data_IF_770043833613
#
_entry.id   IF_770043833613
#
_cell.length_a   1.000
_cell.length_b   1.000
_cell.length_c   1.000
_cell.angle_alpha   90.00
_cell.angle_beta   90.00
_cell.angle_gamma   90.00
#
_symmetry.space_group_name_H-M   'P 1'
#
loop_
_entity.id
_entity.type
_entity.pdbx_description
1 polymer ?
#
# COMPACT_ATOMS: atom_id res chain seq x y z
N UNK A 1 -12.34 -26.88 -12.06
CA UNK A 1 -13.06 -26.56 -10.46
C UNK A 1 -13.95 -25.55 -10.61
N UNK A 2 -15.23 -25.51 -9.55
CA UNK A 2 -15.51 -24.58 -10.03
C UNK A 2 -15.15 -23.81 -8.68
N UNK A 3 -15.17 -22.36 -9.56
CA UNK A 3 -14.34 -21.05 -8.42
C UNK A 3 -15.70 -20.83 -7.58
N UNK A 4 -15.61 -21.04 -6.22
CA UNK A 4 -16.20 -20.49 -5.24
C UNK A 4 -16.19 -19.22 -5.10
N UNK A 5 -17.83 -18.23 -5.26
CA UNK A 5 -17.58 -16.78 -5.13
C UNK A 5 -17.17 -16.09 -3.73
N UNK A 6 -16.91 -15.71 -3.86
CA UNK A 6 -15.94 -14.17 -2.54
C UNK A 6 -17.38 -14.30 -1.21
N UNK A 7 -18.25 -14.66 -1.72
CA UNK A 7 -20.02 -14.29 -0.89
C UNK A 7 -19.46 -16.22 -0.18
N UNK A 8 -19.58 -17.01 -1.02
CA UNK A 8 -19.83 -18.21 -0.35
C UNK A 8 -18.54 -18.49 0.69
N UNK A 9 -17.41 -17.83 0.68
CA UNK A 9 -16.44 -17.71 1.76
C UNK A 9 -16.72 -17.21 2.90
N UNK A 10 -17.18 -15.72 2.22
CA UNK A 10 -17.53 -15.09 3.67
C UNK A 10 -18.61 -15.97 4.59
N UNK A 11 -19.86 -16.39 3.82
CA UNK A 11 -21.15 -17.00 4.66
C UNK A 11 -20.34 -18.60 5.80
N UNK A 12 -19.34 -18.51 5.12
CA UNK A 12 -19.13 -19.78 6.03
C UNK A 12 -18.16 -19.55 7.39
N UNK A 13 -18.16 -18.24 6.83
CA UNK A 13 -17.61 -17.44 8.52
C UNK A 13 -18.43 -16.96 9.29
N UNK A 14 -18.41 -16.21 10.46
CA UNK A 14 -19.05 -15.46 10.94
C UNK A 14 -18.93 -14.28 11.21
N UNK A 15 -20.04 -13.85 10.22
CA UNK A 15 -20.01 -12.40 9.90
C UNK A 15 -20.50 -11.17 11.41
N UNK A 16 -19.20 -10.14 11.07
CA UNK A 16 -19.34 -9.16 11.75
C UNK A 16 -20.23 -7.70 11.66
N UNK A 17 -21.09 -7.71 12.72
CA UNK A 17 -22.53 -7.23 12.45
C UNK A 17 -21.62 -5.61 12.73
N UNK A 18 -22.27 -4.63 11.62
CA UNK A 18 -21.91 -3.11 12.21
C UNK A 18 -20.68 -3.25 11.39
N UNK A 19 -19.99 -3.63 10.64
CA UNK A 19 -18.70 -3.42 9.92
C UNK A 19 -19.33 -2.88 8.97
N UNK A 20 -18.70 -1.85 8.62
CA UNK A 20 -18.49 -0.31 7.47
C UNK A 20 -17.66 -0.01 6.37
N UNK A 21 -17.74 -0.13 5.52
CA UNK A 21 -18.48 -0.02 4.37
C UNK A 21 -18.81 -1.63 3.87
N UNK A 22 -17.76 -2.29 3.85
CA UNK A 22 -17.08 -3.87 3.08
C UNK A 22 -17.81 -4.65 4.27
N UNK A 23 -18.32 -5.81 3.76
CA UNK A 23 -18.23 -6.65 5.04
C UNK A 23 -16.93 -7.53 5.08
N UNK A 24 -17.38 -7.65 6.87
CA UNK A 24 -16.37 -8.53 7.53
C UNK A 24 -16.76 -9.86 8.23
N UNK A 25 -15.90 -10.90 7.78
CA UNK A 25 -16.42 -12.18 8.01
C UNK A 25 -15.45 -12.76 8.82
N UNK A 26 -15.55 -12.95 10.51
CA UNK A 26 -14.19 -13.75 10.95
C UNK A 26 -14.37 -15.80 10.94
N UNK A 27 -12.88 -15.78 10.34
CA UNK A 27 -13.49 -17.20 9.44
C UNK A 27 -12.04 -18.08 9.93
N UNK A 28 -12.20 -19.12 9.58
CA UNK A 28 -11.58 -20.63 10.26
C UNK A 28 -10.34 -20.61 9.37
N UNK A 29 -9.30 -21.60 10.26
CA UNK A 29 -7.41 -21.77 9.35
C UNK A 29 -8.32 -22.44 8.11
N UNK A 30 -9.15 -23.25 7.67
CA UNK A 30 -9.60 -24.03 6.50
C UNK A 30 -9.95 -22.60 5.36
N UNK A 31 -10.99 -21.83 5.97
CA UNK A 31 -11.45 -20.73 4.85
C UNK A 31 -10.22 -19.82 4.66
N UNK A 32 -9.68 -19.71 5.46
CA UNK A 32 -8.11 -18.31 5.31
C UNK A 32 -7.26 -18.96 4.04
N UNK A 33 -6.59 -20.69 4.05
CA UNK A 33 -5.86 -21.09 3.26
C UNK A 33 -6.95 -21.00 1.94
N UNK A 34 -8.04 -21.15 1.89
CA UNK A 34 -8.59 -21.46 0.60
C UNK A 34 -8.41 -19.79 -0.19
N UNK A 35 -9.05 -18.88 0.88
CA UNK A 35 -8.45 -17.80 0.61
C UNK A 35 -6.69 -17.36 -0.14
N UNK A 36 -6.17 -17.75 0.60
CA UNK A 36 -4.66 -17.77 0.00
C UNK A 36 -4.53 -18.24 -0.51
N UNK A 37 -4.79 -19.75 -0.90
CA UNK A 37 -4.73 -20.81 -2.37
C UNK A 37 -5.50 -20.16 -3.67
N UNK A 38 -6.37 -19.39 -3.61
CA UNK A 38 -7.44 -18.49 -4.74
C UNK A 38 -7.10 -17.58 -5.11
N UNK A 39 -5.76 -16.26 -4.06
CA UNK A 39 -5.10 -15.31 -4.67
C UNK A 39 -4.07 -15.81 -5.73
N UNK A 40 -3.51 -17.16 -5.46
CA UNK A 40 -2.35 -17.87 -5.99
C UNK A 40 -2.85 -18.21 -7.46
N UNK A 41 -4.46 -18.46 -7.12
CA UNK A 41 -4.81 -19.25 -8.59
C UNK A 41 -5.42 -17.72 -9.49
N UNK A 42 -5.46 -16.88 -9.31
CA UNK A 42 -6.01 -15.72 -9.71
C UNK A 42 -7.43 -15.56 -9.47
N UNK A 43 -8.08 -16.06 -8.26
CA UNK A 43 -9.85 -15.95 -8.32
C UNK A 43 -9.61 -14.79 -8.21
N UNK A 44 -9.08 -14.43 -7.26
CA UNK A 44 -9.35 -12.79 -6.32
C UNK A 44 -8.05 -11.92 -6.45
N UNK A 45 -8.39 -10.50 -6.34
CA UNK A 45 -6.95 -9.70 -6.06
C UNK A 45 -6.66 -9.30 -4.32
N UNK A 46 -5.55 -9.56 -3.85
CA UNK A 46 -5.62 -9.04 -2.84
C UNK A 46 -5.25 -7.63 -2.73
N UNK A 47 -6.34 -6.86 -2.03
CA UNK A 47 -5.98 -5.45 -1.68
C UNK A 47 -5.36 -4.74 -0.18
N UNK A 48 -5.58 -5.97 0.37
CA UNK A 48 -4.52 -5.67 1.48
C UNK A 48 -4.34 -6.73 2.37
N UNK A 49 -3.05 -6.61 3.82
CA UNK A 49 -2.94 -7.99 4.93
C UNK A 49 -2.35 -6.84 5.72
N UNK A 50 -3.23 -7.01 6.84
CA UNK A 50 -2.63 -6.43 8.24
C UNK A 50 -3.12 -7.11 9.11
N UNK A 51 -2.16 -6.85 10.50
CA UNK A 51 -2.28 -7.50 11.62
C UNK A 51 -2.70 -6.16 12.53
N UNK A 52 -3.85 -6.66 13.58
CA UNK A 52 -4.06 -6.15 14.96
C UNK A 52 -3.68 -7.32 16.26
N UNK A 53 -3.88 -6.66 17.26
CA UNK A 53 -3.52 -7.76 18.38
C UNK A 53 -4.55 -8.56 18.64
N UNK A 54 -3.45 -10.05 18.42
CA UNK A 54 -4.46 -11.39 18.32
C UNK A 54 -5.53 -11.36 16.82
N UNK A 55 -5.26 -10.79 15.93
CA UNK A 55 -5.52 -11.05 14.81
C UNK A 55 -5.10 -10.34 13.37
N UNK A 56 -5.26 -11.53 12.08
CA UNK A 56 -4.63 -10.86 10.89
C UNK A 56 -5.68 -10.97 9.93
N UNK A 57 -6.12 -9.75 9.23
CA UNK A 57 -6.92 -9.41 8.16
C UNK A 57 -6.71 -9.29 6.71
N UNK A 58 -7.23 -10.08 6.08
CA UNK A 58 -7.24 -9.88 4.59
C UNK A 58 -8.33 -8.94 4.06
N UNK A 59 -7.94 -8.19 2.99
CA UNK A 59 -8.92 -7.53 2.24
C UNK A 59 -8.96 -7.90 0.62
N UNK A 60 -9.69 -8.58 0.11
CA UNK A 60 -9.99 -9.25 -1.28
C UNK A 60 -11.11 -8.85 -1.72
N UNK A 61 -10.77 -8.71 -3.25
CA UNK A 61 -11.93 -8.11 -4.14
C UNK A 61 -11.92 -8.94 -5.28
N UNK A 62 -13.14 -9.51 -6.12
CA UNK A 62 -13.24 -9.96 -6.86
C UNK A 62 -14.20 -9.12 -7.85
N UNK A 63 -12.96 -9.46 -8.99
CA UNK A 63 -13.87 -8.79 -10.09
C UNK A 63 -14.94 -9.54 -10.85
N UNK A 64 -15.72 -8.78 -11.18
CA UNK A 64 -16.69 -9.55 -11.81
C UNK A 64 -16.31 -9.86 -13.25
N UNK A 65 -15.27 -10.07 -13.71
CA UNK A 65 -14.79 -10.64 -15.19
C UNK A 65 -13.90 -11.44 -15.09
N UNK A 66 -14.42 -12.63 -14.41
CA UNK A 66 -13.40 -13.84 -14.51
C UNK A 66 -14.15 -14.36 -16.12
N UNK A 67 -14.42 -13.92 -16.54
CA UNK A 67 -14.81 -13.52 -18.23
C UNK A 67 -13.14 -13.18 -19.06
N UNK A 68 -12.91 -14.10 -20.13
CA UNK A 68 -11.88 -13.68 -20.25
C UNK A 68 -11.70 -12.29 -21.41
N UNK A 69 -11.05 -11.67 -21.34
CA UNK A 69 -11.06 -10.35 -21.68
C UNK A 69 -10.91 -10.33 -23.60
N UNK A 70 -11.61 -9.77 -24.76
CA UNK A 70 -11.60 -9.63 -26.21
C UNK A 70 -10.39 -9.24 -25.85
N UNK A 71 -9.35 -9.58 -27.48
CA UNK A 71 -8.63 -8.14 -27.23
C UNK A 71 -8.80 -7.19 -27.72
N UNK A 72 -7.91 -6.48 -27.21
CA UNK A 72 -8.07 -4.94 -27.85
C UNK A 72 -8.03 -4.42 -28.75
N UNK A 73 -9.72 -4.39 -29.32
CA UNK A 73 -10.44 -3.11 -30.39
C UNK A 73 -10.03 -2.05 -30.85
N UNK A 74 -9.22 -1.89 -31.22
CA UNK A 74 -8.88 -0.41 -31.46
C UNK A 74 -10.52 0.24 -32.17
N UNK A 75 -11.09 1.06 -31.27
CA UNK A 75 -11.66 1.54 -31.64
C UNK A 75 -11.21 2.97 -32.13
N UNK A 76 -11.64 3.85 -33.40
CA UNK A 76 -11.77 5.08 -33.98
C UNK A 76 -12.45 6.05 -33.80
N UNK A 77 -11.96 7.20 -32.79
CA UNK A 77 -12.51 8.37 -33.01
C UNK A 77 -14.02 8.29 -32.95
N UNK A 78 -14.78 8.90 -31.96
CA UNK A 78 -15.44 9.96 -31.56
C UNK A 78 -15.57 10.40 -30.43
N UNK A 79 -14.96 11.37 -30.35
CA UNK A 79 -15.62 12.64 -28.98
C UNK A 79 -16.62 12.77 -28.99
N UNK A 80 -17.31 12.09 -27.76
CA UNK A 80 -18.95 12.43 -27.88
C UNK A 80 -18.73 12.95 -26.39
N UNK A 81 -18.98 14.00 -25.82
CA UNK A 81 -19.32 14.73 -24.85
C UNK A 81 -19.39 14.14 -23.99
N UNK A 82 -18.99 13.75 -22.57
CA UNK A 82 -18.91 13.40 -21.51
C UNK A 82 -20.98 13.40 -20.53
N UNK A 83 -21.43 12.78 -20.33
CA UNK A 83 -22.66 12.74 -19.91
C UNK A 83 -22.82 13.72 -18.36
N UNK A 84 -23.58 14.60 -18.27
CA UNK A 84 -23.90 15.46 -17.30
C UNK A 84 -23.64 14.65 -16.10
N UNK A 85 -23.00 15.06 -14.94
CA UNK A 85 -22.70 14.26 -13.45
C UNK A 85 -24.36 14.03 -12.95
N UNK A 86 -24.23 13.27 -13.02
CA UNK A 86 -26.17 12.89 -12.36
C UNK A 86 -25.66 13.23 -10.68
N UNK A 87 -26.31 13.45 -9.77
CA UNK A 87 -26.34 13.31 -8.38
C UNK A 87 -26.39 11.86 -7.65
N UNK A 88 -25.26 11.39 -7.71
CA UNK A 88 -25.29 9.73 -7.60
C UNK A 88 -23.53 9.91 -7.36
N UNK A 89 -22.94 9.41 -6.16
CA UNK A 89 -21.91 9.12 -6.09
C UNK A 89 -21.23 8.37 -6.95
N UNK A 90 -19.52 8.25 -6.22
CA UNK A 90 -18.78 7.95 -7.58
C UNK A 90 -19.29 5.92 -7.68
N UNK A 91 -19.46 6.00 -9.20
CA UNK A 91 -19.86 4.36 -9.32
C UNK A 91 -18.38 3.71 -8.54
N UNK A 92 -18.68 2.78 -7.68
CA UNK A 92 -17.96 1.48 -7.17
C UNK A 92 -17.52 0.82 -8.19
N UNK A 93 -16.39 0.48 -8.41
CA UNK A 93 -16.48 -0.81 -9.52
C UNK A 93 -17.26 -2.02 -9.55
N UNK A 94 -17.89 -2.53 -10.20
CA UNK A 94 -18.54 -3.56 -10.07
C UNK A 94 -17.66 -4.36 -9.68
N UNK A 95 -18.19 -5.62 -8.85
CA UNK A 95 -16.95 -6.46 -8.21
C UNK A 95 -17.69 -6.67 -6.89
N UNK A 96 -17.13 -7.65 -6.04
CA UNK A 96 -17.48 -8.16 -4.53
C UNK A 96 -15.86 -7.74 -4.18
N UNK A 97 -16.41 -7.10 -2.79
CA UNK A 97 -15.32 -6.69 -1.79
C UNK A 97 -15.57 -7.26 -0.13
N UNK A 98 -14.29 -8.03 -0.08
CA UNK A 98 -14.50 -8.54 1.88
C UNK A 98 -13.34 -8.21 2.36
N UNK A 99 -13.70 -8.58 3.68
CA UNK A 99 -12.55 -8.75 5.08
C UNK A 99 -12.60 -9.62 5.41
N UNK A 100 -11.78 -10.57 5.07
CA UNK A 100 -11.71 -11.93 6.20
C UNK A 100 -10.41 -11.88 7.04
N UNK A 101 -11.05 -12.06 8.45
CA UNK A 101 -10.55 -12.12 9.55
C UNK A 101 -10.19 -13.70 10.59
N UNK A 102 -9.13 -13.72 10.90
CA UNK A 102 -8.41 -14.65 11.79
C UNK A 102 -7.87 -14.58 12.83
N UNK A 103 -8.53 -14.91 13.79
CA UNK A 103 -7.65 -14.89 15.15
C UNK A 103 -6.91 -15.36 15.16
N UNK A 104 -5.61 -15.49 16.05
CA UNK A 104 -4.53 -15.70 15.92
C UNK A 104 -4.11 -15.70 17.71
N UNK A 105 -4.84 -16.50 18.16
CA UNK A 105 -4.68 -16.39 20.22
C UNK A 105 -3.32 -16.77 20.65
N UNK A 106 -2.58 -17.61 19.62
CA UNK A 106 -1.62 -18.25 20.13
C UNK A 106 -0.04 -16.90 19.23
N UNK A 107 -0.70 -16.32 18.53
CA UNK A 107 -0.02 -15.42 17.78
C UNK A 107 0.65 -15.72 16.48
N UNK A 108 0.13 -16.98 15.59
CA UNK A 108 0.60 -17.50 14.54
C UNK A 108 -0.47 -17.89 13.79
N UNK A 109 -0.40 -17.83 12.20
CA UNK A 109 -1.49 -17.24 10.80
C UNK A 109 -0.58 -18.42 10.36
N UNK A 110 -1.59 -18.98 9.46
CA UNK A 110 -1.19 -19.68 7.93
C UNK A 110 -0.81 -18.20 7.10
N UNK A 111 0.83 -18.39 6.57
CA UNK A 111 1.21 -17.75 5.41
C UNK A 111 0.32 -17.46 4.42
N UNK A 112 -0.28 -16.50 3.84
CA UNK A 112 -0.32 -16.36 2.54
C UNK A 112 0.35 -16.15 1.70
N UNK A 113 1.79 -15.27 1.87
CA UNK A 113 3.34 -14.86 1.49
C UNK A 113 3.55 -16.38 0.73
N UNK A 114 2.83 -17.55 0.79
CA UNK A 114 3.45 -18.91 0.86
C UNK A 114 2.80 -19.05 -0.53
N UNK A 115 1.71 -18.92 -0.72
CA UNK A 115 1.29 -19.11 -2.38
C UNK A 115 1.02 -17.82 -3.04
N UNK A 116 1.05 -16.16 -2.09
CA UNK A 116 0.80 -15.45 -3.14
C UNK A 116 1.76 -13.98 -2.70
N UNK A 117 3.42 -14.03 -3.27
CA UNK A 117 4.60 -13.89 -2.78
C UNK A 117 4.63 -12.14 -2.75
N UNK A 118 3.82 -11.55 -2.94
CA UNK A 118 3.20 -9.97 -2.54
C UNK A 118 3.32 -9.88 -1.31
N UNK A 119 2.60 -10.74 -0.95
CA UNK A 119 1.68 -10.79 0.88
C UNK A 119 3.32 -10.77 1.58
N UNK A 120 3.95 -11.03 1.41
CA UNK A 120 5.32 -11.54 2.34
C UNK A 120 6.18 -10.13 3.06
N UNK A 121 6.01 -9.31 2.40
CA UNK A 121 6.21 -7.53 2.80
C UNK A 121 5.21 -7.44 3.97
N UNK A 122 4.16 -7.77 3.85
CA UNK A 122 2.80 -7.34 4.97
C UNK A 122 3.12 -8.39 6.36
N UNK A 123 3.53 -9.47 5.96
CA UNK A 123 3.31 -10.44 7.09
C UNK A 123 5.14 -10.17 7.54
N UNK A 124 6.22 -9.56 6.74
CA UNK A 124 7.18 -9.21 8.36
C UNK A 124 6.71 -8.08 8.79
N UNK A 125 6.16 -7.32 7.87
CA UNK A 125 5.56 -6.01 8.74
C UNK A 125 4.70 -6.49 9.82
N UNK A 126 3.99 -7.56 9.81
CA UNK A 126 3.05 -7.68 11.30
C UNK A 126 3.92 -8.30 12.31
N UNK A 127 4.87 -9.29 11.54
CA UNK A 127 5.77 -10.06 12.80
C UNK A 127 6.35 -8.96 13.57
N UNK A 128 7.03 -7.36 12.83
CA UNK A 128 7.49 -6.87 13.22
C UNK A 128 6.68 -5.50 14.26
N UNK A 129 5.91 -5.67 13.91
CA UNK A 129 4.99 -4.72 14.76
C UNK A 129 3.87 -5.10 15.66
N UNK A 130 3.53 -6.15 15.81
CA UNK A 130 2.53 -6.74 16.48
C UNK A 130 3.06 -8.19 16.86
N UNK A 131 4.20 -8.75 16.12
CA UNK A 131 4.96 -10.52 16.93
C UNK A 131 3.96 -11.22 16.47
N UNK A 132 2.94 -10.89 15.47
CA UNK A 132 2.18 -12.41 14.52
C UNK A 132 3.22 -13.04 13.57
N UNK A 133 3.43 -14.65 13.58
CA UNK A 133 4.15 -15.31 13.29
C UNK A 133 3.35 -15.81 11.99
N UNK A 134 3.83 -15.61 10.43
CA UNK A 134 3.25 -16.08 9.71
C UNK A 134 3.69 -17.77 9.68
N UNK A 135 3.56 -18.52 9.48
CA UNK A 135 3.31 -20.19 9.51
C UNK A 135 3.95 -20.51 8.25
N UNK A 136 5.31 -21.40 7.90
CA UNK A 136 5.58 -21.67 6.50
C UNK A 136 5.56 -20.85 6.01
N UNK A 137 5.78 -19.56 6.16
CA UNK A 137 6.48 -18.07 5.25
C UNK A 137 8.22 -18.68 4.89
N UNK A 138 8.12 -18.26 3.51
CA UNK A 138 9.35 -18.59 2.78
C UNK A 138 10.53 -17.77 3.43
N UNK A 139 10.22 -16.05 4.18
CA UNK A 139 10.70 -15.49 4.70
C UNK A 139 10.67 -15.18 5.98
N UNK A 140 11.17 -14.99 6.94
CA UNK A 140 10.70 -14.74 7.91
C UNK A 140 11.96 -13.56 8.82
N UNK A 141 13.09 -13.33 7.76
CA UNK A 141 14.05 -11.90 8.29
C UNK A 141 12.97 -10.83 8.77
N UNK A 142 13.81 -10.22 9.31
CA UNK A 142 12.51 -8.83 10.01
C UNK A 142 13.32 -7.53 8.61
N UNK A 143 11.79 -7.51 8.98
CA UNK A 143 11.75 -6.03 7.62
C UNK A 143 11.66 -4.52 8.02
N UNK A 144 10.48 -4.30 9.18
CA UNK A 144 11.21 -2.27 9.54
C UNK A 144 12.28 -2.39 10.60
N UNK A 145 12.02 -3.23 11.72
CA UNK A 145 13.17 -2.79 12.40
C UNK A 145 14.94 -3.65 12.19
N UNK A 146 15.87 -2.62 12.19
CA UNK A 146 16.68 -3.20 11.95
C UNK A 146 18.15 -3.32 13.07
N UNK A 147 17.18 -4.07 14.17
CA UNK A 147 18.28 -4.04 15.50
C UNK A 147 18.34 -2.94 15.93
N UNK A 148 17.45 -1.77 15.41
CA UNK A 148 17.86 -0.43 15.95
C UNK A 148 16.86 0.24 17.47
N UNK A 149 15.47 -0.37 17.36
CA UNK A 149 14.45 0.13 17.74
C UNK A 149 14.44 -0.61 19.29
N UNK A 150 14.11 0.65 20.04
CA UNK A 150 14.28 -0.02 21.98
C UNK A 150 13.03 -0.61 22.76
N UNK A 151 11.90 -0.62 21.38
CA UNK A 151 10.95 -1.86 21.88
C UNK A 151 10.32 -2.79 21.07
N UNK A 152 10.44 -3.69 21.12
CA UNK A 152 9.86 -4.63 20.19
C UNK A 152 8.43 -4.92 20.45
N UNK A 153 7.26 -5.23 18.88
CA UNK A 153 6.43 -4.86 19.01
C UNK A 153 5.70 -3.89 19.05
N UNK A 154 5.98 -3.01 18.77
CA UNK A 154 5.74 -1.34 19.58
C UNK A 154 3.91 -1.41 19.33
N UNK A 155 3.16 -2.44 18.85
CA UNK A 155 1.72 -2.35 18.68
C UNK A 155 1.03 -3.94 18.78
N UNK A 156 2.10 -4.29 19.31
CA UNK A 156 0.88 -5.79 19.95
C UNK A 156 1.45 -6.00 21.84
N UNK A 157 2.16 -7.01 22.36
CA UNK A 157 2.52 -6.92 23.85
C UNK A 157 3.67 -6.41 24.30
N UNK A 158 4.42 -5.48 23.39
CA UNK A 158 5.26 -4.57 23.62
C UNK A 158 6.56 -4.63 24.34
N UNK A 159 7.38 -5.48 24.00
CA UNK A 159 8.73 -6.34 24.75
C UNK A 159 9.89 -5.71 24.44
N UNK A 160 11.08 -5.73 25.78
CA UNK A 160 12.29 -5.10 26.06
C UNK A 160 13.19 -5.73 24.01
N UNK A 161 13.62 -4.38 24.24
CA UNK A 161 14.13 -4.08 22.17
C UNK A 161 14.91 -5.98 22.15
N UNK A 162 14.85 -6.10 20.91
CA UNK A 162 15.12 -7.23 20.57
C UNK A 162 16.69 -7.00 20.41
N UNK A 163 18.05 -7.95 21.33
CA UNK A 163 19.14 -8.25 21.10
C UNK A 163 20.33 -8.08 19.62
N UNK A 164 20.78 -7.28 19.20
CA UNK A 164 21.75 -7.01 18.04
C UNK A 164 21.44 -7.85 16.88
N UNK A 165 20.55 -7.73 16.06
CA UNK A 165 20.47 -8.95 14.80
C UNK A 165 21.79 -9.35 14.43
N UNK A 166 21.78 -10.69 14.05
CA UNK A 166 22.76 -10.80 12.91
C UNK A 166 23.10 -9.81 11.72
N UNK A 167 24.25 -9.82 11.10
CA UNK A 167 24.24 -9.01 9.76
C UNK A 167 22.82 -9.42 8.74
N UNK A 168 22.22 -8.62 8.29
CA UNK A 168 21.38 -8.92 7.29
C UNK A 168 21.83 -9.80 6.55
N UNK A 169 22.07 -11.01 6.31
CA UNK A 169 22.21 -11.73 5.19
C UNK A 169 21.37 -11.69 3.59
N UNK A 170 21.77 -11.08 2.65
CA UNK A 170 21.36 -10.88 1.42
C UNK A 170 21.26 -12.67 0.90
N UNK A 171 20.68 -12.98 -0.14
CA UNK A 171 20.87 -14.61 -0.44
C UNK A 171 21.72 -14.55 -1.36
N UNK A 172 23.15 -15.67 -0.95
CA UNK A 172 23.69 -15.97 -2.23
C UNK A 172 23.29 -16.26 -3.44
N UNK A 173 24.01 -15.97 -4.45
CA UNK A 173 24.39 -16.06 -5.49
C UNK A 173 25.03 -17.26 -6.36
N UNK A 174 24.94 -18.26 -7.04
CA UNK A 174 26.17 -18.92 -7.60
C UNK A 174 26.45 -18.73 -8.74
N UNK A 175 27.77 -18.86 -9.76
CA UNK A 175 27.56 -18.96 -11.04
C UNK A 175 28.76 -17.76 -11.68
N UNK A 176 29.30 -18.10 -12.50
CA UNK A 176 30.74 -17.66 -12.56
C UNK A 176 31.16 -16.78 -13.03
N UNK A 177 29.82 -15.95 -13.97
CA UNK A 177 30.04 -14.26 -14.34
C UNK A 177 29.18 -14.17 -13.60
N UNK A 178 28.06 -13.93 -12.03
CA UNK A 178 27.36 -13.70 -11.65
C UNK A 178 28.35 -12.70 -10.30
N UNK A 179 28.05 -11.14 -10.40
CA UNK A 179 28.74 -10.69 -9.28
C UNK A 179 27.81 -9.65 -8.88
N UNK A 180 28.18 -8.93 -7.33
CA UNK A 180 26.73 -8.52 -6.50
C UNK A 180 27.09 -6.77 -6.23
N UNK A 181 26.19 -6.17 -7.01
CA UNK A 181 26.14 -4.56 -6.60
C UNK A 181 25.79 -4.05 -5.78
N UNK A 182 26.24 -3.76 -4.79
CA UNK A 182 25.05 -2.83 -3.53
C UNK A 182 24.87 -1.42 -3.58
N UNK A 183 23.65 -1.28 -3.60
CA UNK A 183 23.47 0.44 -3.50
C UNK A 183 22.49 0.69 -2.19
N UNK A 184 22.94 1.97 -1.81
CA UNK A 184 22.22 2.54 -0.06
C UNK A 184 22.81 2.60 0.95
N UNK A 185 22.47 2.32 1.88
CA UNK A 185 21.06 2.75 2.46
C UNK A 185 20.39 4.74 1.93
N UNK A 186 21.82 5.31 1.41
CA UNK A 186 21.01 6.37 1.14
C UNK A 186 22.64 6.35 -0.22
N UNK A 187 22.13 6.92 -1.65
CA UNK A 187 22.72 7.07 -2.62
C UNK A 187 21.72 7.78 -3.28
N UNK A 188 22.55 8.61 -4.43
CA UNK A 188 22.45 9.52 -5.21
C UNK A 188 21.82 9.02 -6.33
N UNK A 189 20.45 9.31 -6.64
CA UNK A 189 19.90 8.61 -7.69
C UNK A 189 19.21 7.64 -7.41
N UNK A 190 18.43 7.41 -5.81
CA UNK A 190 17.53 6.78 -5.24
C UNK A 190 17.11 7.50 -4.35
N UNK A 191 15.68 7.99 -4.64
CA UNK A 191 14.79 9.06 -3.62
C UNK A 191 14.59 8.20 -2.29
N UNK A 192 14.18 7.86 -2.19
CA UNK A 192 14.21 6.62 -0.76
C UNK A 192 14.61 5.63 -0.45
N UNK A 193 15.19 5.81 1.03
CA UNK A 193 16.13 5.25 1.62
C UNK A 193 16.24 4.10 1.70
N UNK A 194 16.93 2.95 1.03
CA UNK A 194 16.64 1.76 1.03
C UNK A 194 17.85 0.82 0.49
N UNK A 195 18.08 -0.04 1.05
CA UNK A 195 19.86 -0.71 0.29
C UNK A 195 18.98 -1.66 -1.01
N UNK A 196 19.50 -1.53 -1.85
CA UNK A 196 19.63 -2.60 -3.10
C UNK A 196 20.46 -3.49 -3.36
N UNK A 197 20.47 -4.75 -3.30
CA UNK A 197 21.69 -5.89 -3.43
C UNK A 197 20.91 -6.38 -4.99
N UNK A 198 22.02 -5.59 -6.28
CA UNK A 198 21.71 -6.50 -7.29
C UNK A 198 22.60 -7.24 -7.48
N UNK A 199 22.28 -8.48 -8.03
CA UNK A 199 23.14 -9.72 -8.90
C UNK A 199 22.91 -9.64 -10.45
N UNK A 200 24.02 -9.58 -10.84
CA UNK A 200 24.19 -9.18 -12.34
C UNK A 200 25.10 -10.24 -12.67
N UNK A 201 24.82 -10.50 -14.05
CA UNK A 201 25.39 -11.14 -15.13
C UNK A 201 26.00 -10.10 -16.36
N UNK A 202 27.11 -9.38 -16.36
CA UNK A 202 26.93 -8.16 -17.36
C UNK A 202 26.47 -7.40 -17.17
N UNK A 203 25.17 -7.08 -17.41
CA UNK A 203 24.34 -5.46 -17.70
C UNK A 203 22.83 -6.29 -17.71
N UNK A 204 22.81 -8.07 -17.43
CA UNK A 204 21.62 -8.31 -16.87
C UNK A 204 21.56 -8.65 -15.74
N UNK A 205 20.37 -7.80 -15.05
CA UNK A 205 20.08 -8.12 -13.49
C UNK A 205 19.46 -9.27 -13.40
N UNK A 206 19.78 -10.13 -12.90
CA UNK A 206 19.44 -11.70 -12.62
C UNK A 206 18.55 -11.46 -11.59
N UNK A 207 19.08 -10.78 -10.58
CA UNK A 207 18.42 -10.71 -9.11
C UNK A 207 18.01 -9.33 -8.47
N UNK A 208 17.19 -8.72 -7.94
CA UNK A 208 16.81 -7.41 -6.91
C UNK A 208 16.50 -8.06 -6.05
N UNK A 209 17.27 -8.00 -4.53
CA UNK A 209 16.73 -8.16 -2.97
C UNK A 209 16.79 -6.33 -2.49
N UNK A 210 15.39 -6.19 -2.09
CA UNK A 210 15.70 -4.60 -1.75
C UNK A 210 15.20 -5.24 0.05
N UNK A 211 16.21 -4.31 0.65
CA UNK A 211 15.78 -3.84 2.01
C UNK A 211 15.19 -2.41 2.23
N UNK A 212 13.95 -2.16 2.69
CA UNK A 212 13.61 -1.24 2.44
C UNK A 212 13.70 -0.84 4.37
N UNK A 213 12.58 0.44 5.28
CA UNK A 213 12.45 0.44 6.00
C UNK A 213 13.21 1.05 7.30
N UNK A 214 14.50 2.17 6.40
CA UNK A 214 14.62 2.60 6.62
C UNK A 214 14.63 4.20 7.38
N UNK A 215 13.40 4.43 6.74
CA UNK A 215 12.67 5.93 7.21
C UNK A 215 11.27 5.29 7.94
N UNK A 216 11.03 4.34 8.54
CA UNK A 216 10.11 4.36 9.52
C UNK A 216 9.68 4.79 10.49
N UNK A 217 9.00 5.75 10.28
CA UNK A 217 8.49 6.64 11.61
C UNK A 217 7.72 6.57 12.37
N UNK A 218 6.65 5.19 12.39
CA UNK A 218 6.12 4.60 13.71
C UNK A 218 5.06 5.36 13.61
N UNK A 219 4.17 6.13 12.21
CA UNK A 219 2.95 6.64 12.09
C UNK A 219 1.90 5.90 12.91
N UNK A 220 1.42 4.31 12.33
CA UNK A 220 0.79 3.48 12.98
C UNK A 220 0.83 4.11 14.57
N UNK A 221 1.79 3.59 15.59
CA UNK A 221 1.77 4.12 16.48
C UNK A 221 1.83 5.04 17.31
N UNK A 222 1.62 5.98 16.24
CA UNK A 222 0.90 7.76 16.38
C UNK A 222 0.32 7.87 16.50
N UNK A 223 -1.04 7.03 15.60
CA UNK A 223 -2.37 7.11 14.93
C UNK A 223 -3.22 6.28 16.41
N UNK A 224 -2.04 5.50 16.70
CA UNK A 224 -3.21 4.57 17.86
C UNK A 224 -3.47 5.58 19.06
N UNK A 225 -5.15 5.72 19.32
CA UNK A 225 -5.37 6.88 20.44
C UNK A 225 -5.02 8.21 19.87
N UNK A 226 -4.77 8.73 19.37
CA UNK A 226 -5.02 9.61 18.84
C UNK A 226 -6.66 10.44 18.06
N UNK A 227 -6.65 11.84 18.53
CA UNK A 227 -7.58 12.36 18.31
C UNK A 227 -8.05 12.52 15.73
N UNK A 228 -9.08 12.71 15.75
CA UNK A 228 -9.11 12.66 14.35
C UNK A 228 -8.07 13.79 13.94
N UNK A 229 -8.70 14.96 14.60
CA UNK A 229 -7.52 16.06 14.23
C UNK A 229 -6.60 15.74 13.85
N UNK A 230 -5.78 15.05 15.49
CA UNK A 230 -4.35 15.08 15.31
C UNK A 230 -3.43 14.08 14.08
N UNK A 231 -4.63 12.71 14.16
CA UNK A 231 -4.45 11.72 12.89
C UNK A 231 -4.31 12.63 11.64
N UNK A 232 -5.10 13.09 11.28
CA UNK A 232 -5.34 13.91 9.74
C UNK A 232 -3.99 14.47 9.72
N UNK A 233 -3.49 15.43 10.84
CA UNK A 233 -2.27 16.24 10.51
C UNK A 233 -1.19 15.56 10.78
N UNK A 234 -1.14 14.16 11.55
CA UNK A 234 0.16 13.12 10.88
C UNK A 234 -0.33 12.68 10.04
N UNK A 235 -0.92 12.00 9.17
CA UNK A 235 -1.44 11.49 8.30
C UNK A 235 -0.96 12.56 6.48
N UNK A 236 -1.14 13.52 7.01
CA UNK A 236 -0.70 14.27 5.94
C UNK A 236 0.58 14.70 5.71
N UNK A 237 1.28 13.97 6.90
CA UNK A 237 2.77 14.27 6.71
C UNK A 237 4.05 12.52 6.68
N UNK A 238 2.83 11.70 5.97
CA UNK A 238 3.33 10.47 5.61
C UNK A 238 4.10 10.52 4.82
N UNK A 239 3.38 11.15 3.53
CA UNK A 239 4.43 11.09 2.29
C UNK A 239 4.77 12.86 2.23
N UNK A 240 6.02 12.98 1.81
CA UNK A 240 6.66 14.53 1.62
C UNK A 240 5.56 15.72 0.28
N UNK A 241 5.03 14.43 -0.35
CA UNK A 241 4.84 15.54 -1.67
C UNK A 241 3.02 15.10 -2.19
N UNK A 242 2.37 14.34 -1.29
CA UNK A 242 1.70 13.95 -1.36
C UNK A 242 0.74 13.81 -0.48
N UNK A 243 0.61 14.99 0.36
CA UNK A 243 -0.34 15.90 1.43
C UNK A 243 -1.51 15.63 1.59
N UNK A 244 -2.07 16.00 0.27
CA UNK A 244 -3.84 15.75 0.09
C UNK A 244 -4.14 14.20 -0.19
N UNK A 245 -3.48 14.02 -0.93
CA UNK A 245 -3.73 12.46 -1.46
C UNK A 245 -4.17 11.67 -0.12
N UNK A 246 -3.18 11.11 0.76
CA UNK A 246 -3.22 10.93 2.20
C UNK A 246 -4.04 11.35 2.99
N UNK A 247 -4.28 12.57 3.41
CA UNK A 247 -5.33 13.12 3.47
C UNK A 247 -6.58 13.14 3.36
N UNK A 248 -6.63 13.08 2.22
CA UNK A 248 -8.11 12.16 1.63
C UNK A 248 -8.78 11.05 2.11
N UNK A 249 -7.57 10.20 1.50
CA UNK A 249 -7.65 8.81 2.23
C UNK A 249 -8.16 8.58 3.80
N UNK A 250 -7.75 8.74 4.78
CA UNK A 250 -7.90 9.05 5.96
C UNK A 250 -9.13 9.62 5.74
N UNK A 251 -9.44 11.08 5.44
CA UNK A 251 -10.83 11.89 5.62
C UNK A 251 -12.13 10.65 4.87
N UNK A 252 -11.97 10.21 3.70
CA UNK A 252 -12.94 9.14 3.61
C UNK A 252 -12.88 7.79 4.51
N UNK A 253 -12.05 7.33 5.25
CA UNK A 253 -12.10 6.08 5.56
C UNK A 253 -12.57 7.03 7.43
N UNK A 254 -12.38 7.85 7.83
CA UNK A 254 -13.20 8.07 9.17
C UNK A 254 -14.40 8.39 8.47
N UNK A 255 -15.17 9.30 7.52
CA UNK A 255 -16.50 9.55 7.22
C UNK A 255 -17.11 8.29 7.06
N UNK A 256 -16.36 7.32 5.98
CA UNK A 256 -17.34 5.96 6.23
C UNK A 256 -17.46 5.28 7.87
N UNK A 257 -16.98 5.29 8.29
CA UNK A 257 -16.64 5.07 9.74
C UNK A 257 -17.51 5.56 10.75
N UNK A 258 -17.92 6.68 10.33
CA UNK A 258 -18.83 7.50 11.39
C UNK A 258 -20.00 8.00 10.51
N UNK A 259 -20.36 7.28 9.25
CA UNK A 259 -21.75 7.67 8.63
C UNK A 259 -21.81 9.28 8.12
N UNK A 260 -20.70 9.85 8.08
CA UNK A 260 -20.73 11.14 7.89
C UNK A 260 -21.27 11.77 6.45
N UNK A 261 -22.10 12.44 6.05
CA UNK A 261 -22.43 13.04 4.82
C UNK A 261 -21.72 14.50 4.56
N UNK A 262 -20.71 14.59 4.08
CA UNK A 262 -20.17 15.40 3.75
C UNK A 262 -20.67 16.52 2.47
N UNK A 263 -20.82 18.34 2.60
CA UNK A 263 -21.10 19.30 1.71
C UNK A 263 -20.81 19.00 0.40
N UNK A 264 -21.53 19.13 -0.62
CA UNK A 264 -21.00 19.24 -2.25
C UNK A 264 -19.65 19.79 -2.64
N UNK A 265 -20.08 21.23 -1.69
CA UNK A 265 -18.72 21.64 -1.91
C UNK A 265 -17.43 21.05 -1.38
N UNK A 266 -17.38 20.34 -0.14
CA UNK A 266 -16.23 19.61 0.69
C UNK A 266 -15.40 18.90 -0.97
N UNK A 267 -16.26 18.00 -1.36
CA UNK A 267 -15.97 17.07 -2.74
C UNK A 267 -15.05 17.77 -3.64
N UNK A 268 -16.22 18.84 -4.85
CA UNK A 268 -15.41 19.53 -5.29
C UNK A 268 -14.68 19.75 -5.00
N UNK A 269 -13.87 20.76 -3.76
CA UNK A 269 -12.64 21.46 -3.11
C UNK A 269 -11.65 20.13 -3.22
N UNK A 270 -11.85 18.83 -2.44
CA UNK A 270 -11.12 18.03 -2.26
C UNK A 270 -10.55 17.06 -3.37
N UNK A 271 -11.50 16.76 -4.88
CA UNK A 271 -11.14 16.94 -6.08
C UNK A 271 -10.29 17.74 -6.54
N UNK A 272 -10.44 19.22 -6.67
CA UNK A 272 -9.66 20.49 -7.02
C UNK A 272 -8.20 20.08 -6.39
N UNK A 273 -7.67 19.89 -5.16
CA UNK A 273 -7.15 19.77 -4.60
C UNK A 273 -5.83 18.73 -4.88
N UNK A 274 -6.66 17.41 -4.92
CA UNK A 274 -6.21 16.04 -5.22
C UNK A 274 -5.63 16.25 -6.61
N UNK A 275 -6.32 17.16 -7.31
CA UNK A 275 -6.17 16.63 -9.35
C UNK A 275 -4.81 17.41 -9.15
N UNK A 276 -4.91 19.10 -8.40
CA UNK A 276 -3.16 19.79 -8.36
C UNK A 276 -2.27 19.44 -7.46
N UNK A 277 -2.59 18.45 -6.90
CA UNK A 277 -1.52 17.42 -6.40
C UNK A 277 -0.86 16.64 -7.27
N UNK A 278 -1.84 15.65 -7.84
CA UNK A 278 -1.44 15.00 -9.27
C UNK A 278 -0.69 15.35 -9.85
N UNK A 279 -1.01 16.74 -10.58
CA UNK A 279 -0.57 17.44 -11.38
C UNK A 279 1.05 17.46 -11.62
N UNK A 280 0.87 18.30 -10.71
CA UNK A 280 2.22 18.62 -9.54
C UNK A 280 3.33 17.55 -9.81
N UNK A 281 2.67 16.31 -9.15
CA UNK A 281 3.67 15.15 -8.59
C UNK A 281 4.28 14.80 -9.99
N UNK A 282 3.08 14.38 -11.28
CA UNK A 282 3.15 14.00 -12.49
C UNK A 282 3.92 14.48 -13.17
N UNK A 283 4.22 15.71 -13.20
CA UNK A 283 4.95 16.71 -13.76
C UNK A 283 6.28 16.36 -13.26
N UNK A 284 7.02 16.23 -11.79
CA UNK A 284 7.54 15.90 -11.13
C UNK A 284 8.47 14.52 -11.47
N UNK A 285 7.55 13.67 -11.23
CA UNK A 285 7.93 11.96 -12.12
C UNK A 285 8.26 11.77 -13.24
N UNK A 286 7.43 12.35 -14.25
CA UNK A 286 7.85 12.48 -15.91
C UNK A 286 9.30 13.23 -15.85
N UNK A 287 9.69 14.55 -15.26
CA UNK A 287 10.94 15.40 -15.28
C UNK A 287 12.25 14.45 -14.74
N UNK A 288 11.58 13.62 -13.14
CA UNK A 288 12.34 12.70 -12.90
C UNK A 288 13.04 11.45 -13.96
N UNK A 289 12.13 10.93 -14.34
CA UNK A 289 12.32 9.85 -15.28
C UNK A 289 13.59 9.95 -16.48
N UNK A 290 12.90 11.56 -17.12
CA UNK A 290 13.37 11.68 -18.48
C UNK A 290 14.69 11.98 -17.95
N UNK A 291 15.05 12.92 -16.60
CA UNK A 291 16.61 12.84 -16.24
C UNK A 291 17.25 11.84 -15.82
N UNK A 292 16.71 10.39 -15.57
CA UNK A 292 17.30 9.15 -15.23
C UNK A 292 17.53 8.03 -16.70
N UNK A 293 17.18 8.71 -18.06
CA UNK A 293 17.67 8.65 -19.19
C UNK A 293 18.51 9.74 -19.42
N UNK A 294 19.38 10.53 -18.84
CA UNK A 294 19.98 11.88 -19.57
C UNK A 294 19.82 12.86 -19.90
N UNK A 295 18.36 12.96 -19.92
CA UNK A 295 17.67 13.50 -20.81
C UNK A 295 17.04 15.29 -19.56
N UNK A 296 18.23 15.76 -19.14
CA UNK A 296 18.00 16.90 -18.04
C UNK A 296 17.24 17.90 -18.79
N UNK A 297 16.68 18.47 -19.66
CA UNK A 297 16.21 19.20 -20.80
C UNK A 297 14.55 19.35 -20.19
N UNK A 298 14.30 17.92 -20.28
CA UNK A 298 12.99 17.85 -19.77
C UNK A 298 12.80 17.97 -18.52
N UNK A 299 13.06 17.39 -17.89
CA UNK A 299 13.56 18.09 -15.96
C UNK A 299 12.98 19.32 -15.98
N UNK A 300 13.93 20.14 -16.35
CA UNK A 300 13.75 21.58 -16.58
C UNK A 300 12.13 22.15 -16.52
N UNK A 301 11.71 21.62 -18.02
CA UNK A 301 10.28 22.08 -18.36
C UNK A 301 9.44 21.27 -17.34
N UNK A 302 9.68 20.55 -17.02
CA UNK A 302 8.59 19.56 -16.17
C UNK A 302 8.75 20.40 -14.68
N UNK A 303 10.10 20.92 -14.42
CA UNK A 303 9.95 21.57 -13.26
C UNK A 303 9.55 23.08 -12.95
N UNK A 304 9.55 23.67 -14.21
CA UNK A 304 8.71 25.07 -14.47
C UNK A 304 7.28 24.82 -14.37
N UNK A 305 6.36 24.00 -14.85
CA UNK A 305 5.24 23.16 -15.21
C UNK A 305 4.61 22.91 -13.94
N UNK A 306 5.63 22.16 -12.96
CA UNK A 306 5.28 21.36 -11.72
C UNK A 306 4.96 23.45 -10.48
N UNK A 307 6.29 23.85 -10.69
CA UNK A 307 5.90 25.73 -10.28
C UNK A 307 4.61 26.36 -10.58
N UNK A 308 4.43 26.04 -11.49
CA UNK A 308 3.57 27.07 -11.54
C UNK A 308 2.11 26.74 -11.04
N UNK A 309 1.71 24.88 -11.36
CA UNK A 309 1.15 24.12 -10.27
C UNK A 309 0.93 24.11 -8.67
N UNK A 310 2.17 24.49 -8.37
CA UNK A 310 2.35 24.80 -6.81
C UNK A 310 2.04 26.68 -6.25
N UNK A 311 2.58 27.09 -7.03
CA UNK A 311 2.13 28.55 -7.10
C UNK A 311 0.53 28.70 -7.25
N UNK A 312 -0.52 27.75 -8.35
CA UNK A 312 -1.88 28.08 -7.61
C UNK A 312 -2.35 27.26 -6.86
N UNK A 313 -1.44 26.32 -6.30
CA UNK A 313 -1.90 25.81 -5.07
C UNK A 313 -1.28 26.81 -4.10
N UNK A 314 -0.76 27.35 -3.97
CA UNK A 314 -0.67 28.52 -2.79
C UNK A 314 -1.17 29.67 -3.42
N UNK A 315 -1.59 30.35 -3.92
CA UNK A 315 -2.91 31.18 -4.41
C UNK A 315 -3.92 30.27 -4.07
N UNK A 316 -4.46 29.43 -4.35
CA UNK A 316 -6.18 29.08 -4.31
C UNK A 316 -6.06 28.49 -2.35
N UNK A 317 -4.97 28.28 -1.90
CA UNK A 317 -5.08 27.61 -0.53
C UNK A 317 -4.60 27.70 0.52
N UNK A 318 -3.37 28.70 0.23
CA UNK A 318 -2.06 29.51 0.93
C UNK A 318 -0.90 28.68 1.03
N UNK A 319 -0.61 27.76 1.17
CA UNK A 319 0.40 26.63 0.83
C UNK A 319 0.75 26.00 -0.91
N UNK A 320 2.25 25.73 -1.09
CA UNK A 320 2.51 25.10 -2.23
C UNK A 320 2.25 23.73 -2.11
N UNK A 321 2.16 23.16 -1.16
CA UNK A 321 2.28 21.42 -1.42
C UNK A 321 0.28 21.48 -0.19
N UNK A 322 -0.32 22.43 0.00
CA UNK A 322 -1.49 22.16 0.66
C UNK A 322 -1.42 21.37 2.08
N UNK A 323 -0.07 21.60 2.76
CA UNK A 323 -0.18 21.27 3.98
C UNK A 323 -1.25 21.88 5.04
N UNK A 324 -1.71 21.83 6.07
CA UNK A 324 -2.09 22.68 7.35
C UNK A 324 -0.78 23.03 8.11
N UNK A 325 -1.13 24.50 8.31
CA UNK A 325 -0.69 24.94 9.43
C UNK A 325 -0.71 25.35 10.75
#
# INVERSE_FOLDING_TARGET
MSTRSLQMVLNAGQTVAEHHPWPRAVVTTEIWKTLSEGLAGGAWTLLGLWGEVSMVHLAVYESPINSPQPPFEKEGSHLSTPPPFEKGGWREAPGEFCIASLPCLDGRFPSVGRFHPPAQRLERTMTDLFGLQPMDAPDLRPWLDHGRWTVRHPLGAATAPTPPLPPYRFLPVEGESLHQIPVGPVHAGIIEPGHFRFTANGEAVARLEQRLGYVHKGIESLLNGASLEQAARLVGRVSGDSTVAYALAFARAAEAATETEIPVRAHWLRALMAELERLANHCGDIGAICNDAAFAVMLAYCAVLREQVLRASAACFGHRLMMDR
#
